data_IF_063919426465
#
_entry.id   IF_063919426465
#
_cell.length_a   1.000
_cell.length_b   1.000
_cell.length_c   1.000
_cell.angle_alpha   90.00
_cell.angle_beta   90.00
_cell.angle_gamma   90.00
#
_symmetry.space_group_name_H-M   'P 1'
#
loop_
_entity.id
_entity.type
_entity.pdbx_description
1 polymer ?
#
# COMPACT_ATOMS: atom_id res chain seq x y z
N UNK A 1 -8.23 -1.32 18.55
CA UNK A 1 -8.26 -0.42 18.03
C UNK A 1 -6.82 -0.34 17.40
N UNK A 2 -5.67 -0.18 18.91
CA UNK A 2 -4.91 1.03 18.57
C UNK A 2 -3.54 -0.63 17.87
N UNK A 3 -3.86 -1.89 17.80
CA UNK A 3 -2.90 -2.97 16.98
C UNK A 3 -2.89 -2.85 15.63
N UNK A 4 -4.49 -2.84 14.85
CA UNK A 4 -5.02 -2.85 14.02
C UNK A 4 -4.42 -0.80 13.34
N UNK A 5 -3.95 -0.13 14.03
CA UNK A 5 -4.05 1.38 13.39
C UNK A 5 -1.89 1.06 13.23
N UNK A 6 -1.94 0.66 14.35
CA UNK A 6 -0.21 -0.10 14.08
C UNK A 6 0.81 -1.27 12.65
N UNK A 7 -0.53 -2.08 12.85
CA UNK A 7 -0.56 -3.05 11.19
C UNK A 7 -0.62 -1.93 10.03
N UNK A 8 -1.41 -1.09 10.00
CA UNK A 8 -1.94 -0.12 8.68
C UNK A 8 -0.81 0.79 9.00
N UNK A 9 0.10 1.04 9.71
CA UNK A 9 1.56 2.11 9.64
C UNK A 9 2.78 1.47 9.31
N UNK A 10 2.65 0.14 9.24
CA UNK A 10 3.35 -0.25 8.80
C UNK A 10 3.37 -0.94 7.36
N UNK A 11 2.22 -1.07 6.78
CA UNK A 11 1.74 -1.77 5.73
C UNK A 11 2.03 -0.47 4.98
N UNK A 12 2.01 0.79 5.10
CA UNK A 12 1.86 2.28 4.45
C UNK A 12 3.38 2.66 4.54
N UNK A 13 4.14 2.12 5.53
CA UNK A 13 5.61 2.37 5.23
C UNK A 13 6.05 2.16 4.34
N UNK A 14 5.85 0.47 4.58
CA UNK A 14 6.95 -0.50 3.68
C UNK A 14 6.09 -0.75 2.00
N UNK A 15 5.11 -0.46 1.59
CA UNK A 15 4.12 -0.31 0.32
C UNK A 15 4.92 1.12 -0.56
N UNK A 16 4.91 2.17 0.85
CA UNK A 16 5.38 3.45 0.19
C UNK A 16 6.93 3.21 -0.50
N UNK A 17 7.23 2.66 0.86
CA UNK A 17 9.28 2.13 0.53
C UNK A 17 9.14 1.60 -0.58
N UNK A 18 8.85 0.45 -1.27
CA UNK A 18 8.78 -0.79 -2.33
C UNK A 18 8.19 0.30 -3.42
N UNK A 19 7.01 1.27 -3.36
CA UNK A 19 6.96 1.82 -4.74
C UNK A 19 7.88 2.78 -4.84
N UNK A 20 8.69 3.99 -3.94
CA UNK A 20 9.79 4.50 -4.22
C UNK A 20 11.01 3.94 -5.07
N UNK A 21 10.83 2.61 -4.58
CA UNK A 21 12.30 1.92 -5.04
C UNK A 21 11.99 1.29 -6.73
N UNK A 22 10.57 1.06 -6.84
CA UNK A 22 10.37 0.29 -8.06
C UNK A 22 10.09 1.88 -9.35
N UNK A 23 10.18 2.98 -8.52
CA UNK A 23 10.25 4.22 -9.69
C UNK A 23 11.01 4.57 -9.47
N UNK A 24 12.04 5.01 -8.30
CA UNK A 24 13.40 5.20 -8.78
C UNK A 24 13.92 4.23 -9.64
N UNK A 25 14.07 3.15 -9.58
CA UNK A 25 14.57 1.79 -10.43
C UNK A 25 14.14 1.97 -11.82
N UNK A 26 13.13 2.25 -11.84
CA UNK A 26 12.47 2.28 -13.56
C UNK A 26 12.52 3.74 -13.78
N UNK A 27 13.09 4.81 -13.28
CA UNK A 27 12.97 6.06 -13.66
C UNK A 27 14.63 6.17 -13.91
N UNK A 28 15.69 5.54 -13.37
CA UNK A 28 17.08 5.40 -13.62
C UNK A 28 16.97 4.56 -15.30
N UNK A 29 16.68 3.52 -14.84
CA UNK A 29 16.60 2.61 -16.19
C UNK A 29 15.69 3.08 -17.39
N UNK A 30 15.19 4.39 -17.63
CA UNK A 30 14.06 4.26 -18.76
C UNK A 30 13.23 3.38 -18.68
N UNK A 31 13.01 2.29 -17.70
CA UNK A 31 11.74 1.38 -18.28
C UNK A 31 10.68 1.45 -17.88
N UNK A 32 9.68 1.64 -18.75
CA UNK A 32 8.46 1.93 -18.75
C UNK A 32 7.71 1.22 -17.75
N UNK A 33 8.48 -0.73 -17.92
CA UNK A 33 7.64 -1.56 -17.32
C UNK A 33 7.82 -1.88 -16.09
N UNK A 34 9.38 -1.48 -15.89
CA UNK A 34 9.03 -1.45 -14.21
C UNK A 34 8.35 -0.37 -13.90
N UNK A 35 8.24 0.89 -13.68
CA UNK A 35 7.03 2.02 -13.41
C UNK A 35 6.08 1.58 -13.56
N UNK A 36 5.33 0.89 -14.56
CA UNK A 36 3.82 0.17 -14.58
C UNK A 36 4.16 -0.74 -13.41
N UNK A 37 5.07 -1.64 -12.97
CA UNK A 37 5.47 -2.75 -11.80
C UNK A 37 4.66 -1.90 -10.54
N UNK A 38 5.68 -0.18 -10.59
CA UNK A 38 5.46 0.30 -8.98
C UNK A 38 4.14 0.90 -9.10
N UNK A 39 3.33 1.10 -9.86
CA UNK A 39 2.13 1.54 -10.10
C UNK A 39 1.13 0.54 -9.25
N UNK A 40 1.53 -0.03 -9.89
CA UNK A 40 0.48 -2.04 -9.76
C UNK A 40 0.88 -2.58 -8.67
N UNK A 41 2.21 -2.22 -7.48
CA UNK A 41 1.88 -2.00 -6.53
C UNK A 41 1.44 -1.24 -5.37
N UNK A 42 1.64 0.00 -5.85
CA UNK A 42 1.05 1.60 -5.16
C UNK A 42 -0.76 0.46 -5.06
N UNK A 43 -1.25 0.40 -5.95
CA UNK A 43 -2.52 -0.30 -6.47
C UNK A 43 -2.89 -1.04 -5.09
N UNK A 44 -2.10 -2.23 -5.63
CA UNK A 44 -2.75 -3.29 -4.68
C UNK A 44 -2.24 -2.61 -3.14
N UNK A 45 -1.28 -2.02 -2.98
CA UNK A 45 -1.25 -1.73 -1.36
C UNK A 45 -2.54 -0.42 -0.89
N UNK A 46 -2.66 0.45 -1.75
CA UNK A 46 -4.24 1.32 -1.29
C UNK A 46 -5.14 0.17 -1.37
N UNK A 47 -5.33 -0.75 -1.85
CA UNK A 47 -6.93 -1.88 -2.36
C UNK A 47 -6.41 -2.54 -0.81
N UNK A 48 -5.53 -2.92 -0.55
CA UNK A 48 -5.08 -3.52 0.82
C UNK A 48 -6.04 -2.95 2.22
N UNK A 49 -5.23 -0.88 1.73
CA UNK A 49 -5.09 -0.78 2.96
C UNK A 49 -7.33 -0.08 3.15
N UNK A 50 -8.23 0.08 1.86
CA UNK A 50 -8.78 -0.13 1.49
C UNK A 50 -10.13 -1.00 2.43
N UNK A 51 -9.89 -2.33 2.33
CA UNK A 51 -9.59 -3.54 2.92
C UNK A 51 -10.28 -3.61 4.15
N UNK A 52 -8.89 -3.23 4.71
CA UNK A 52 -8.66 -3.13 6.47
C UNK A 52 -9.63 -2.07 7.10
N UNK A 53 -9.64 -0.60 6.10
CA UNK A 53 -10.61 0.16 6.48
C UNK A 53 -12.36 -0.38 6.71
N UNK A 54 -12.80 -1.04 5.45
CA UNK A 54 -13.95 -1.43 5.59
C UNK A 54 -13.80 -2.80 6.42
N UNK A 55 -13.21 -3.66 7.36
CA UNK A 55 -13.38 -4.34 7.37
C UNK A 55 -13.07 -3.86 9.41
N UNK A 56 -12.78 -2.61 9.73
CA UNK A 56 -12.89 -2.00 10.86
C UNK A 56 -14.10 -1.13 11.10
N UNK A 57 -14.85 -0.92 9.51
CA UNK A 57 -15.78 0.44 9.85
C UNK A 57 -17.49 -1.08 10.04
N UNK A 58 -17.35 -2.28 9.25
CA UNK A 58 -18.20 -3.54 9.24
C UNK A 58 -17.90 -3.93 11.15
N UNK A 59 -17.10 -3.84 11.50
CA UNK A 59 -16.65 -4.58 13.45
C UNK A 59 -17.27 -3.32 14.44
N UNK A 60 -17.07 -1.82 13.90
CA UNK A 60 -17.50 -1.05 14.45
C UNK A 60 -18.86 -0.61 14.32
N UNK A 61 -19.38 -0.97 13.49
CA UNK A 61 -21.09 -1.14 13.52
C UNK A 61 -21.90 -2.30 13.59
N UNK A 62 -21.00 -4.03 13.62
CA UNK A 62 -21.29 -4.38 14.15
C UNK A 62 -21.39 -4.94 15.63
N UNK A 63 -20.83 -4.01 16.62
CA UNK A 63 -21.02 -3.76 17.97
C UNK A 63 -22.04 -2.86 18.34
#
# INVERSE_FOLDING_TARGET
MAIMSLVKLFITLVGIALTFWFLMHGLIKKNRKQVWKGIKVLVSVACLLLLLTIGEFVYAYSI
#
